data_IF_255849435606
#
_entry.id   IF_255849435606
#
_cell.length_a   1.000
_cell.length_b   1.000
_cell.length_c   1.000
_cell.angle_alpha   90.00
_cell.angle_beta   90.00
_cell.angle_gamma   90.00
#
_symmetry.space_group_name_H-M   'P 1'
#
loop_
_entity.id
_entity.type
_entity.pdbx_description
1 polymer ?
#
# COMPACT_ATOMS: atom_id res chain seq x y z
N UNK A 1 -10.54 6.26 -0.91
CA UNK A 1 -10.90 7.16 0.06
C UNK A 1 -11.87 7.60 1.47
N UNK A 2 -11.53 8.44 2.90
CA UNK A 2 -12.50 9.14 2.99
C UNK A 2 -13.80 10.10 2.11
N UNK A 3 -15.13 9.70 2.51
CA UNK A 3 -15.98 10.91 1.48
C UNK A 3 -15.41 12.25 2.07
N UNK A 4 -14.89 12.72 3.10
CA UNK A 4 -15.34 13.96 3.42
C UNK A 4 -13.25 14.85 2.74
N UNK A 5 -12.72 13.65 2.80
CA UNK A 5 -11.43 13.70 2.26
C UNK A 5 -11.64 13.81 0.64
N UNK A 6 -11.92 13.20 -0.03
CA UNK A 6 -12.59 13.19 -1.26
C UNK A 6 -13.31 14.33 -1.57
N UNK A 7 -14.00 14.51 -1.44
CA UNK A 7 -15.18 16.07 -1.32
C UNK A 7 -14.32 17.16 -1.23
N UNK A 8 -13.42 17.32 -0.12
CA UNK A 8 -12.39 18.25 0.52
C UNK A 8 -11.48 18.56 -1.18
N UNK A 9 -10.81 17.65 -1.49
CA UNK A 9 -9.72 17.52 -1.90
C UNK A 9 -10.11 17.06 -3.67
N UNK A 10 -11.57 17.53 -3.94
CA UNK A 10 -11.96 16.82 -5.52
C UNK A 10 -11.18 17.92 -6.78
N UNK A 11 -11.26 18.95 -6.48
CA UNK A 11 -10.77 19.58 -7.80
C UNK A 11 -9.15 19.38 -8.11
N UNK A 12 -8.25 18.50 -6.85
CA UNK A 12 -6.93 18.35 -7.15
C UNK A 12 -6.34 16.88 -6.90
N UNK A 13 -7.50 16.23 -7.51
CA UNK A 13 -7.51 14.14 -7.50
C UNK A 13 -6.85 14.22 -8.21
N UNK A 14 -5.90 13.56 -8.81
CA UNK A 14 -4.96 12.41 -9.72
C UNK A 14 -5.85 12.33 -11.10
N UNK A 15 -5.86 12.80 -12.27
CA UNK A 15 -6.27 11.86 -12.98
C UNK A 15 -5.55 10.46 -13.30
N UNK A 16 -6.81 9.08 -13.28
CA UNK A 16 -6.32 8.02 -13.73
C UNK A 16 -5.83 7.38 -12.71
N UNK A 17 -6.37 7.46 -11.57
CA UNK A 17 -6.86 6.81 -10.07
C UNK A 17 -8.15 6.38 -10.52
N UNK A 18 -8.47 5.13 -10.39
CA UNK A 18 -9.38 4.65 -9.82
C UNK A 18 -9.63 4.08 -8.37
N UNK A 19 -10.82 3.23 -7.85
CA UNK A 19 -11.03 2.79 -6.48
C UNK A 19 -11.89 1.56 -6.75
N UNK A 20 -11.29 0.73 -5.68
CA UNK A 20 -12.27 -0.42 -5.78
C UNK A 20 -12.56 0.28 -4.38
N UNK A 21 -13.83 -0.82 -4.25
CA UNK A 21 -14.86 -1.14 -3.55
C UNK A 21 -14.21 -1.28 -1.56
N UNK A 22 -14.54 -0.69 -0.99
CA UNK A 22 -14.63 -0.48 0.87
C UNK A 22 -14.78 -2.22 1.34
N UNK A 23 -14.03 -2.43 2.10
CA UNK A 23 -13.75 -4.02 2.94
C UNK A 23 -15.50 -4.08 4.31
N UNK A 24 -16.30 -2.55 4.22
CA UNK A 24 -16.82 -2.81 5.75
C UNK A 24 -18.10 -2.85 4.69
N UNK A 25 -18.61 -4.14 4.97
CA UNK A 25 -20.24 -4.24 4.71
C UNK A 25 -21.07 -4.45 5.78
N UNK A 26 -22.51 -4.21 5.55
CA UNK A 26 -23.25 -3.78 6.91
C UNK A 26 -23.32 -5.26 7.91
N UNK A 27 -23.36 -6.52 7.41
CA UNK A 27 -23.25 -7.59 7.72
C UNK A 27 -21.93 -7.62 8.72
N UNK A 28 -20.59 -7.02 8.52
CA UNK A 28 -19.53 -6.93 9.11
C UNK A 28 -19.40 -5.76 10.10
N UNK A 29 -20.66 -5.37 10.42
CA UNK A 29 -20.59 -4.17 11.04
C UNK A 29 -20.29 -4.83 12.78
N UNK A 30 -20.11 -5.94 13.20
CA UNK A 30 -20.10 -6.30 14.63
C UNK A 30 -18.97 -7.71 14.74
N UNK A 31 -18.42 -7.36 13.46
CA UNK A 31 -17.20 -9.12 13.33
C UNK A 31 -16.43 -8.79 14.01
N UNK A 32 -15.41 -9.35 15.06
CA UNK A 32 -14.64 -8.94 15.79
C UNK A 32 -13.70 -9.92 14.67
N UNK A 33 -12.49 -9.75 14.51
CA UNK A 33 -11.40 -9.34 13.85
C UNK A 33 -11.59 -9.84 12.23
N UNK A 34 -11.45 -10.77 11.42
CA UNK A 34 -11.61 -10.85 9.95
C UNK A 34 -12.63 -11.44 9.85
N UNK A 35 -14.01 -10.62 9.30
CA UNK A 35 -14.96 -11.18 8.32
C UNK A 35 -14.59 -12.85 7.75
N UNK A 36 -15.50 -13.38 7.58
CA UNK A 36 -15.51 -14.84 7.01
C UNK A 36 -16.10 -15.10 5.29
N UNK A 37 -16.37 -13.38 4.95
CA UNK A 37 -16.97 -13.39 3.73
C UNK A 37 -16.59 -11.82 3.15
N UNK A 38 -16.26 -12.04 2.28
CA UNK A 38 -15.99 -10.51 1.62
C UNK A 38 -15.23 -10.61 0.82
N UNK A 39 -14.37 -11.69 0.30
CA UNK A 39 -13.14 -11.67 -0.77
C UNK A 39 -13.79 -11.53 -2.15
N UNK A 40 -14.76 -11.64 -2.70
CA UNK A 40 -15.20 -11.07 -3.69
C UNK A 40 -15.04 -9.62 -3.77
N UNK A 41 -14.63 -9.06 -2.73
CA UNK A 41 -14.80 -7.42 -3.08
C UNK A 41 -13.12 -6.95 -3.97
N UNK A 42 -12.34 -7.70 -3.69
CA UNK A 42 -11.85 -7.79 -4.26
C UNK A 42 -11.38 -7.58 -6.13
N UNK A 43 -12.68 -8.57 -6.71
CA UNK A 43 -12.99 -8.63 -7.91
C UNK A 43 -13.07 -7.43 -8.31
N UNK A 44 -13.65 -5.98 -7.95
CA UNK A 44 -13.45 -4.59 -8.41
C UNK A 44 -12.53 -4.49 -9.26
N UNK A 45 -10.77 -5.35 -8.40
CA UNK A 45 -9.56 -4.67 -9.14
C UNK A 45 -9.68 -5.54 -10.45
N UNK A 46 -10.75 -6.62 -10.55
CA UNK A 46 -10.19 -7.51 -11.93
C UNK A 46 -11.32 -7.23 -12.90
N UNK A 47 -12.27 -6.18 -12.32
CA UNK A 47 -13.20 -5.38 -13.35
C UNK A 47 -12.24 -4.28 -13.58
N UNK A 48 -12.01 -3.54 -13.17
CA UNK A 48 -11.16 -2.43 -13.51
C UNK A 48 -10.18 -2.75 -14.40
N UNK A 49 -9.58 -4.05 -14.42
CA UNK A 49 -8.67 -4.39 -15.62
C UNK A 49 -9.25 -4.53 -17.15
N UNK A 50 -10.06 -5.27 -16.72
CA UNK A 50 -11.49 -5.86 -18.25
C UNK A 50 -11.60 -4.36 -18.53
N UNK A 51 -11.72 -3.37 -17.93
CA UNK A 51 -12.34 -1.91 -18.50
C UNK A 51 -11.33 -0.84 -19.24
N UNK A 52 -10.49 -1.37 -18.50
CA UNK A 52 -9.33 -0.07 -19.06
C UNK A 52 -7.36 -0.84 -19.59
N UNK A 53 -7.58 -2.09 -19.61
CA UNK A 53 -6.45 -3.33 -20.14
C UNK A 53 -5.65 -3.15 -18.49
N UNK A 54 -5.09 -4.42 -18.21
CA UNK A 54 -4.36 -4.80 -17.00
C UNK A 54 -3.14 -3.99 -17.34
N UNK A 55 -2.50 -4.42 -18.18
CA UNK A 55 -1.27 -3.30 -18.60
C UNK A 55 -0.77 -1.81 -18.61
N UNK A 56 -2.24 -0.87 -18.48
CA UNK A 56 -2.55 0.36 -17.98
C UNK A 56 -2.58 0.65 -17.44
N UNK A 57 -2.50 -0.10 -15.79
CA UNK A 57 -2.51 -0.14 -14.54
C UNK A 57 -1.16 -0.24 -13.94
N UNK A 58 -0.27 0.63 -13.31
CA UNK A 58 0.83 0.64 -13.13
C UNK A 58 0.91 -0.07 -11.34
N UNK A 59 0.12 0.18 -10.19
CA UNK A 59 -0.13 -0.35 -9.10
C UNK A 59 -1.52 -0.20 -8.32
N UNK A 60 -1.74 -1.17 -7.23
CA UNK A 60 -2.89 -1.41 -6.19
C UNK A 60 -2.30 -0.57 -4.99
N UNK A 61 -3.02 -0.03 -4.34
CA UNK A 61 -1.90 0.55 -2.81
C UNK A 61 -3.76 0.26 -2.13
N UNK A 62 -3.25 -0.46 -1.04
CA UNK A 62 -4.08 -0.37 -0.07
C UNK A 62 -3.84 -0.59 1.41
N UNK A 63 -4.58 -0.11 2.56
CA UNK A 63 -4.10 -0.35 3.97
C UNK A 63 -4.27 -2.06 4.26
N UNK A 64 -3.36 -2.65 4.78
CA UNK A 64 -4.17 -4.18 5.25
C UNK A 64 -5.08 -4.00 5.53
N UNK A 65 -4.89 -3.14 6.81
CA UNK A 65 -6.48 -3.17 7.29
C UNK A 65 -6.76 -1.37 7.55
N UNK A 66 -7.48 -0.85 7.25
CA UNK A 66 -7.99 0.90 7.22
C UNK A 66 -8.06 0.94 8.65
N UNK A 67 -7.24 2.26 9.10
CA UNK A 67 -6.95 2.33 10.34
C UNK A 67 -7.94 3.25 10.02
N UNK A 68 -7.33 4.61 9.63
CA UNK A 68 -8.45 5.98 9.78
C UNK A 68 -9.79 6.22 9.31
N UNK A 69 -9.89 5.15 8.65
CA UNK A 69 -11.58 4.68 8.40
C UNK A 69 -12.41 3.66 9.15
N UNK A 70 -11.90 3.55 10.50
CA UNK A 70 -12.45 2.87 11.35
C UNK A 70 -11.99 1.21 12.01
N UNK A 71 -10.60 1.02 11.45
CA UNK A 71 -9.75 0.22 11.65
C UNK A 71 -10.79 -1.04 11.18
N UNK A 72 -10.60 -0.75 9.83
CA UNK A 72 -11.48 -1.59 8.88
C UNK A 72 -10.57 -3.31 9.13
N UNK A 73 -10.98 -4.29 9.33
CA UNK A 73 -9.98 -5.49 8.93
C UNK A 73 -10.56 -5.91 7.69
N UNK A 74 -10.03 -6.46 6.94
CA UNK A 74 -10.14 -7.32 5.76
C UNK A 74 -10.88 -8.39 5.66
N UNK A 75 -11.99 -8.82 5.12
CA UNK A 75 -12.26 -10.23 5.29
C UNK A 75 -10.88 -11.45 4.69
N UNK A 76 -11.18 -12.13 5.27
CA UNK A 76 -10.41 -13.55 4.78
C UNK A 76 -10.30 -13.54 3.12
N UNK A 77 -8.76 -14.24 2.80
CA UNK A 77 -8.84 -13.83 1.51
C UNK A 77 -9.45 -12.88 0.63
N UNK A 78 -9.09 -12.04 1.30
CA UNK A 78 -9.61 -10.51 0.29
C UNK A 78 -8.17 -10.50 -0.10
N UNK A 79 -6.55 -9.75 0.55
CA UNK A 79 -5.42 -9.68 0.39
C UNK A 79 -4.95 -10.37 -0.39
N UNK A 80 -5.06 -11.90 0.22
CA UNK A 80 -4.52 -12.90 -1.08
C UNK A 80 -5.14 -12.99 -2.25
N UNK A 81 -6.84 -12.39 -2.15
CA UNK A 81 -7.00 -12.45 -4.02
C UNK A 81 -6.61 -11.41 -4.98
N UNK A 82 -6.41 -9.56 -3.97
CA UNK A 82 -5.75 -8.77 -4.58
C UNK A 82 -4.34 -9.14 -4.96
N UNK A 83 -3.35 -9.85 -4.08
CA UNK A 83 -1.93 -10.35 -4.78
C UNK A 83 -2.41 -11.33 -6.38
N UNK A 84 -3.31 -12.22 -6.24
CA UNK A 84 -3.40 -12.93 -7.43
C UNK A 84 -3.75 -12.01 -8.57
N UNK A 85 -4.52 -11.05 -8.38
CA UNK A 85 -5.14 -10.65 -9.66
C UNK A 85 -4.15 -9.84 -9.77
N UNK A 86 -3.39 -8.99 -8.90
CA UNK A 86 -2.03 -8.44 -9.07
C UNK A 86 -0.68 -9.10 -9.97
N UNK A 87 -0.75 -10.54 -9.49
CA UNK A 87 0.51 -10.89 -10.62
C UNK A 87 -0.30 -11.49 -11.67
N UNK A 88 -1.38 -11.55 -11.63
CA UNK A 88 -1.95 -12.19 -12.99
C UNK A 88 -1.84 -11.02 -14.04
N UNK A 89 -1.77 -9.67 -13.66
CA UNK A 89 -2.26 -8.91 -14.69
C UNK A 89 -0.27 -8.13 -14.52
N UNK A 90 0.19 -8.48 -13.81
CA UNK A 90 1.57 -7.62 -14.09
C UNK A 90 1.58 -5.97 -12.83
N UNK A 91 0.55 -6.21 -12.11
CA UNK A 91 0.39 -4.73 -11.17
C UNK A 91 0.90 -5.06 -10.17
N UNK A 92 1.50 -3.88 -9.80
CA UNK A 92 2.40 -3.68 -8.51
C UNK A 92 1.65 -3.59 -6.74
N UNK A 93 1.28 -4.71 -6.15
CA UNK A 93 1.24 -4.51 -5.01
C UNK A 93 1.62 -3.87 -3.90
N UNK A 94 1.06 -2.66 -3.44
CA UNK A 94 1.76 -1.72 -2.51
C UNK A 94 0.78 -2.03 -1.09
N UNK A 95 1.48 -2.51 0.01
CA UNK A 95 0.70 -2.25 1.56
C UNK A 95 0.91 -0.49 2.22
N UNK A 96 -0.20 -0.16 2.02
CA UNK A 96 0.14 1.19 2.79
C UNK A 96 0.29 0.78 4.30
N UNK A 97 1.52 0.59 5.05
CA UNK A 97 1.51 -0.07 6.58
C UNK A 97 2.04 0.97 7.55
N UNK A 98 1.65 2.14 7.15
CA UNK A 98 1.93 3.58 7.52
C UNK A 98 1.01 3.33 9.52
N UNK A 99 0.13 2.58 9.90
CA UNK A 99 -0.87 2.44 10.69
C UNK A 99 -0.70 0.84 11.39
N UNK A 100 -0.01 -0.10 10.44
CA UNK A 100 -0.13 -1.64 10.79
C UNK A 100 0.95 -1.97 11.24
N UNK A 101 2.38 -1.43 10.46
CA UNK A 101 3.51 -1.71 10.48
C UNK A 101 4.18 -1.59 12.04
N UNK A 102 5.35 -1.92 12.31
CA UNK A 102 6.29 -1.93 13.49
C UNK A 102 5.52 -2.93 14.57
N UNK A 103 4.89 -3.64 13.95
CA UNK A 103 4.40 -4.83 15.55
C UNK A 103 2.51 -4.45 15.96
N UNK A 104 2.12 -3.56 15.40
CA UNK A 104 0.66 -3.23 15.55
C UNK A 104 -0.24 -4.52 16.00
N UNK A 105 -0.53 -5.07 14.72
CA UNK A 105 -0.82 -6.27 14.61
C UNK A 105 -0.88 -7.35 15.50
N UNK A 106 0.37 -7.94 15.91
CA UNK A 106 1.60 -8.75 16.49
C UNK A 106 2.31 -9.12 15.91
N UNK A 107 2.71 -9.21 14.74
CA UNK A 107 3.56 -9.72 13.64
C UNK A 107 4.63 -7.89 13.41
N UNK A 108 5.48 -7.98 12.94
CA UNK A 108 6.01 -6.90 12.47
C UNK A 108 5.89 -5.92 11.66
N UNK A 109 4.87 -6.90 10.52
CA UNK A 109 4.24 -6.13 9.33
C UNK A 109 2.70 -7.04 9.06
N UNK A 110 1.68 -6.37 9.11
CA UNK A 110 0.81 -6.66 8.59
C UNK A 110 0.91 -7.86 6.95
N UNK A 111 1.90 -7.99 6.38
CA UNK A 111 1.94 -8.55 5.22
C UNK A 111 2.43 -9.57 6.18
N UNK A 112 2.97 -9.85 7.40
CA UNK A 112 3.63 -11.22 7.61
C UNK A 112 2.51 -11.55 8.39
N UNK A 113 1.67 -11.20 9.18
CA UNK A 113 0.17 -11.20 10.00
C UNK A 113 -0.91 -11.92 8.37
N UNK A 114 -1.08 -11.48 7.46
CA UNK A 114 -2.24 -11.99 6.65
C UNK A 114 -1.22 -13.03 5.63
N UNK A 115 -0.08 -13.39 5.46
CA UNK A 115 0.83 -14.48 4.78
C UNK A 115 0.60 -13.46 3.47
N UNK A 116 0.73 -12.51 3.08
CA UNK A 116 0.78 -11.78 1.58
C UNK A 116 1.60 -10.84 2.00
N UNK A 117 2.42 -11.11 0.55
CA UNK A 117 4.00 -10.33 0.48
C UNK A 117 3.59 -8.94 -0.46
N UNK A 118 3.91 -8.15 -0.58
CA UNK A 118 3.48 -6.94 -1.48
C UNK A 118 4.95 -6.97 -2.26
N UNK A 119 4.72 -6.08 -3.49
CA UNK A 119 6.21 -5.60 -3.76
C UNK A 119 6.62 -4.15 -3.14
N UNK A 120 5.93 -3.34 -2.88
CA UNK A 120 6.15 -2.04 -1.71
C UNK A 120 5.29 -1.81 -0.26
N UNK A 121 5.98 -1.81 0.42
CA UNK A 121 5.46 -0.99 2.08
C UNK A 121 6.01 0.00 1.93
N UNK A 122 4.57 1.07 2.52
CA UNK A 122 4.78 2.27 2.75
C UNK A 122 4.85 2.51 4.68
N UNK A 123 5.79 3.28 4.85
CA UNK A 123 5.43 2.95 6.39
C UNK A 123 5.79 4.35 7.27
N UNK A 124 5.57 4.59 8.27
CA UNK A 124 5.78 5.85 9.08
C UNK A 124 5.17 6.04 10.32
N UNK A 125 4.99 6.50 11.39
CA UNK A 125 4.52 6.67 12.68
C UNK A 125 5.40 5.60 13.62
N UNK A 126 5.56 4.50 13.48
CA UNK A 126 5.96 3.65 14.79
C UNK A 126 7.61 3.25 14.18
N UNK A 127 7.65 3.82 12.74
CA UNK A 127 9.02 3.67 12.42
C UNK A 127 10.21 4.63 13.06
N UNK A 128 9.79 5.16 13.67
CA UNK A 128 10.31 6.17 14.81
C UNK A 128 10.17 6.46 16.36
N UNK A 129 8.78 5.67 16.16
CA UNK A 129 7.53 5.70 17.37
C UNK A 129 7.71 7.28 17.88
N UNK A 130 7.25 7.99 17.00
CA UNK A 130 7.03 9.01 16.93
C UNK A 130 7.59 10.14 17.40
N UNK A 131 9.21 9.89 17.66
CA UNK A 131 10.39 10.95 18.23
C UNK A 131 10.67 11.92 16.91
N UNK A 132 10.71 11.43 15.76
CA UNK A 132 10.83 12.26 14.86
C UNK A 132 10.12 11.95 13.38
N UNK A 133 9.36 12.98 12.90
CA UNK A 133 8.73 12.52 11.48
C UNK A 133 9.48 11.60 10.84
N UNK A 134 9.05 10.92 9.95
CA UNK A 134 9.91 10.08 9.02
C UNK A 134 9.05 9.22 8.71
N UNK A 135 8.83 8.98 6.97
CA UNK A 135 8.80 8.25 6.13
C UNK A 135 9.81 7.16 5.03
N UNK A 136 9.33 6.07 4.95
CA UNK A 136 10.30 5.13 4.19
C UNK A 136 9.26 4.42 3.49
N UNK A 137 9.55 3.83 2.56
CA UNK A 137 9.31 2.94 1.37
C UNK A 137 10.31 1.92 1.53
N UNK A 138 9.71 0.80 1.51
CA UNK A 138 10.67 -0.34 1.40
C UNK A 138 10.10 -1.11 0.10
N UNK A 139 11.00 -1.57 -0.90
CA UNK A 139 11.08 -2.13 -2.36
C UNK A 139 11.69 -3.63 -2.46
N UNK A 140 10.96 -4.73 -3.22
CA UNK A 140 11.94 -5.60 -3.99
C UNK A 140 12.90 -5.32 -4.20
N UNK A 141 14.19 -6.20 -4.29
CA UNK A 141 15.43 -6.00 -4.85
C UNK A 141 15.18 -5.92 -6.12
N UNK A 142 14.33 -6.79 -7.15
CA UNK A 142 13.82 -6.63 -8.65
C UNK A 142 13.25 -5.49 -8.97
N UNK A 143 12.82 -4.46 -7.79
CA UNK A 143 12.69 -2.76 -8.24
C UNK A 143 13.77 -2.05 -8.19
N UNK A 144 14.40 -2.61 -7.51
CA UNK A 144 15.58 -1.63 -6.93
C UNK A 144 16.41 -1.83 -8.08
N UNK A 145 16.82 -3.31 -8.81
CA UNK A 145 17.67 -2.98 -10.00
C UNK A 145 17.40 -3.04 -11.45
N UNK A 146 16.06 -2.93 -11.38
CA UNK A 146 14.94 -1.98 -12.69
C UNK A 146 15.62 -0.54 -12.54
N UNK A 147 15.18 0.05 -11.66
CA UNK A 147 15.97 1.27 -11.32
C UNK A 147 16.92 1.53 -11.87
N UNK A 148 18.37 1.04 -11.36
CA UNK A 148 19.88 0.89 -11.83
C UNK A 148 20.32 0.37 -13.20
N UNK A 149 19.23 -0.31 -13.85
CA UNK A 149 19.49 -1.05 -15.29
C UNK A 149 19.14 0.40 -16.12
N UNK A 150 17.64 1.09 -15.53
CA UNK A 150 17.41 2.27 -16.21
C UNK A 150 17.73 2.75 -16.49
N UNK A 151 19.19 3.44 -15.50
CA UNK A 151 20.02 4.88 -15.76
C UNK A 151 20.61 4.52 -17.02
N UNK A 152 20.73 5.32 -17.51
CA UNK A 152 21.78 5.98 -18.65
C UNK A 152 23.25 6.34 -18.18
N UNK A 153 23.66 6.54 -17.14
CA UNK A 153 25.06 6.74 -16.75
C UNK A 153 25.07 5.62 -15.28
N UNK A 154 25.04 4.11 -15.16
CA UNK A 154 25.64 3.80 -13.70
C UNK A 154 26.55 3.94 -13.14
N UNK A 155 27.73 4.93 -13.30
CA UNK A 155 28.35 4.77 -12.50
C UNK A 155 28.13 6.64 -12.33
N UNK A 156 28.42 6.75 -10.89
CA UNK A 156 27.81 8.19 -10.26
C UNK A 156 26.50 9.07 -10.60
N UNK A 157 25.54 8.57 -11.06
CA UNK A 157 24.15 9.24 -10.88
C UNK A 157 23.67 8.61 -9.69
N UNK A 158 22.74 9.19 -9.29
CA UNK A 158 21.64 8.64 -7.97
C UNK A 158 20.84 7.27 -8.73
N UNK A 159 20.72 6.54 -8.03
CA UNK A 159 19.55 5.38 -8.82
C UNK A 159 17.92 6.06 -9.20
N UNK A 160 17.43 7.03 -8.06
CA UNK A 160 16.46 6.95 -8.26
C UNK A 160 16.59 9.03 -8.05
N UNK A 161 16.53 9.57 -8.80
CA UNK A 161 17.24 11.00 -8.76
C UNK A 161 15.40 11.64 -7.92
N UNK A 162 14.99 11.22 -6.61
CA UNK A 162 13.84 11.40 -6.23
C UNK A 162 14.13 11.71 -4.98
N UNK A 163 13.66 12.79 -3.79
CA UNK A 163 13.83 13.20 -2.13
C UNK A 163 13.70 14.51 -2.08
N UNK A 164 13.13 14.57 -0.56
CA UNK A 164 13.17 15.87 -0.35
C UNK A 164 14.44 16.16 0.16
N UNK A 165 14.11 17.69 0.48
CA UNK A 165 15.24 18.80 1.28
C UNK A 165 15.56 17.89 2.87
N UNK A 166 15.03 16.78 3.38
CA UNK A 166 15.18 16.49 4.70
C UNK A 166 14.88 14.57 4.78
N UNK A 167 15.12 14.41 3.27
CA UNK A 167 15.35 12.94 3.17
C UNK A 167 16.76 12.34 3.71
N UNK A 168 17.03 11.59 4.37
CA UNK A 168 18.18 10.81 5.53
C UNK A 168 18.74 11.82 6.17
N UNK A 169 17.43 12.69 6.78
CA UNK A 169 18.16 13.26 7.58
C UNK A 169 19.02 12.45 9.02
N UNK A 170 20.11 12.46 9.20
CA UNK A 170 20.60 11.47 10.54
C UNK A 170 20.12 11.60 11.75
N UNK A 171 18.97 12.35 12.21
CA UNK A 171 18.81 12.16 13.60
C UNK A 171 17.56 11.48 12.93
N UNK A 172 16.53 11.59 12.57
CA UNK A 172 15.83 10.23 11.37
C UNK A 172 16.12 9.39 11.36
N UNK A 173 17.13 9.10 10.71
CA UNK A 173 17.74 7.76 10.20
C UNK A 173 17.77 6.58 11.84
N UNK A 174 18.75 7.92 13.06
CA UNK A 174 19.06 6.93 13.41
C UNK A 174 18.07 6.85 15.04
N UNK A 175 16.77 7.05 14.63
CA UNK A 175 16.12 7.09 15.59
C UNK A 175 14.93 6.23 15.11
N UNK A 176 14.47 5.49 13.43
CA UNK A 176 14.09 4.53 13.04
C UNK A 176 14.98 3.57 12.68
#
# INVERSE_FOLDING_TARGET
>A
GMVNNVKTFASVLMPGVQHISHTHLPEHKFVSGQPETGDYLANDLETICQNFGGENIAACIVEPIAGSTGTLVPPKGYLQKLREICDKHGILLIFDEVITGWGRTGSAFAAQEFGVTPDMITMAKATTNGVIPMGVVAVKEEMYDAVLDSSSNPEGTPELFHGYTYSGIPAAVAAG
#
